data_IF_983178955372
#
_entry.id   IF_983178955372
#
_cell.length_a   1.000
_cell.length_b   1.000
_cell.length_c   1.000
_cell.angle_alpha   90.00
_cell.angle_beta   90.00
_cell.angle_gamma   90.00
#
_symmetry.space_group_name_H-M   'P 1'
#
loop_
_entity.id
_entity.type
_entity.pdbx_description
1 polymer ?
#
# COMPACT_ATOMS: atom_id res chain seq x y z
N UNK A 1 -18.66 8.60 0.23
CA UNK A 1 -19.08 9.59 1.35
C UNK A 1 -18.43 11.13 1.36
N UNK A 2 -19.25 12.27 2.03
CA UNK A 2 -18.66 13.82 2.18
C UNK A 2 -18.41 13.49 4.13
N UNK A 3 -17.45 13.97 3.86
CA UNK A 3 -16.68 14.07 5.74
C UNK A 3 -16.42 15.88 5.53
N UNK A 4 -16.80 16.51 6.77
CA UNK A 4 -16.39 17.43 7.43
C UNK A 4 -15.89 17.59 8.49
N UNK A 5 -14.33 17.87 8.39
CA UNK A 5 -13.75 17.58 9.55
C UNK A 5 -13.32 19.30 10.32
N UNK A 6 -13.33 19.61 11.47
CA UNK A 6 -13.40 20.39 12.23
C UNK A 6 -11.32 20.77 12.66
N UNK A 7 -11.01 21.44 12.59
CA UNK A 7 -9.05 20.91 12.49
C UNK A 7 -8.65 22.40 12.17
N UNK A 8 -7.61 22.76 13.09
CA UNK A 8 -7.18 23.83 13.22
C UNK A 8 -6.03 24.36 11.67
N UNK A 9 -6.26 25.67 11.43
CA UNK A 9 -5.71 26.10 9.94
C UNK A 9 -4.74 25.77 9.84
N UNK A 10 -3.68 26.06 10.60
CA UNK A 10 -1.84 25.87 10.88
C UNK A 10 -1.98 24.44 10.48
N UNK A 11 -2.45 23.34 11.43
CA UNK A 11 -2.81 21.85 11.03
C UNK A 11 -3.05 21.63 9.60
N UNK A 12 -3.94 22.38 8.77
CA UNK A 12 -4.40 22.00 7.34
C UNK A 12 -3.68 22.15 6.39
N UNK A 13 -2.75 23.50 6.65
CA UNK A 13 -1.30 24.12 5.58
C UNK A 13 -0.04 23.61 6.20
N UNK A 14 0.20 22.81 7.10
CA UNK A 14 0.86 21.87 6.97
C UNK A 14 0.76 20.71 6.81
N UNK A 15 -0.23 19.99 6.66
CA UNK A 15 -0.72 18.78 6.05
C UNK A 15 -1.26 18.91 4.62
N UNK A 16 -1.15 20.06 3.87
CA UNK A 16 -1.40 19.98 2.51
C UNK A 16 0.02 20.22 1.58
N UNK A 17 1.34 20.71 2.69
CA UNK A 17 2.73 20.83 2.17
C UNK A 17 3.41 19.77 2.32
N UNK A 18 2.91 18.72 3.20
CA UNK A 18 2.82 17.46 3.18
C UNK A 18 2.63 16.13 2.16
N UNK A 19 0.87 16.49 2.02
CA UNK A 19 0.72 16.31 1.22
C UNK A 19 1.12 16.24 -0.97
N UNK A 20 1.42 17.66 -1.05
CA UNK A 20 2.36 18.33 -2.00
C UNK A 20 3.44 17.57 -2.05
N UNK A 21 4.76 17.15 -0.91
CA UNK A 21 5.18 16.80 -1.31
C UNK A 21 5.33 15.20 -1.58
N UNK A 22 4.58 14.58 -1.33
CA UNK A 22 4.04 13.43 -1.75
C UNK A 22 3.01 13.05 -2.94
N UNK A 23 3.29 14.25 -3.62
CA UNK A 23 2.39 14.46 -5.00
C UNK A 23 0.88 14.21 -5.02
N UNK A 24 0.46 14.01 -3.79
CA UNK A 24 -0.94 13.60 -3.32
C UNK A 24 -1.63 15.17 -2.62
N UNK A 25 -3.26 15.31 -3.31
CA UNK A 25 -4.27 16.12 -2.54
C UNK A 25 -4.32 15.56 -0.88
N UNK A 26 -4.64 16.62 -0.06
CA UNK A 26 -4.59 16.58 1.16
C UNK A 26 -6.02 15.54 1.49
N UNK A 27 -7.36 15.45 0.52
CA UNK A 27 -8.61 14.61 1.00
C UNK A 27 -7.92 13.29 0.23
N UNK A 28 -6.86 12.92 -0.95
CA UNK A 28 -6.33 11.44 -1.01
C UNK A 28 -5.26 11.15 0.30
N UNK A 29 -4.53 12.08 0.91
CA UNK A 29 -4.13 11.39 1.70
C UNK A 29 -5.03 11.06 3.32
N UNK A 30 -6.19 11.77 3.36
CA UNK A 30 -6.89 11.58 4.44
C UNK A 30 -7.89 10.45 4.18
N UNK A 31 -8.14 9.96 2.52
CA UNK A 31 -8.54 8.75 2.13
C UNK A 31 -7.57 7.53 2.69
N UNK A 32 -6.37 7.23 2.43
CA UNK A 32 -5.90 6.33 2.71
C UNK A 32 -5.57 6.72 3.83
N UNK A 33 -5.26 7.11 4.95
CA UNK A 33 -5.33 7.34 6.34
C UNK A 33 -6.27 6.21 7.07
N UNK A 34 -7.77 6.95 6.71
CA UNK A 34 -8.89 6.48 7.09
C UNK A 34 -9.11 5.11 6.59
N UNK A 35 -8.33 4.56 5.10
CA UNK A 35 -8.53 3.12 4.55
C UNK A 35 -7.69 2.18 5.51
N UNK A 36 -5.97 2.85 5.59
CA UNK A 36 -5.00 2.11 6.39
C UNK A 36 -5.91 1.64 8.59
N UNK A 37 -6.32 2.64 8.87
CA UNK A 37 -6.80 2.46 10.32
C UNK A 37 -8.12 1.73 10.21
N UNK A 38 -9.14 2.08 8.98
CA UNK A 38 -10.65 0.76 8.64
C UNK A 38 -9.98 -0.76 8.09
N UNK A 39 -8.62 -1.35 8.63
CA UNK A 39 -7.92 -2.23 8.07
C UNK A 39 -7.67 -2.92 6.46
N UNK A 40 -7.66 -1.77 5.44
CA UNK A 40 -7.69 -1.69 4.49
C UNK A 40 -6.12 -2.32 4.36
N UNK A 41 -5.34 -1.65 4.85
CA UNK A 41 -4.04 -2.95 4.89
C UNK A 41 -4.25 -3.46 5.82
N UNK A 42 -4.51 -4.61 6.10
CA UNK A 42 -4.17 -5.78 7.14
C UNK A 42 -3.24 -6.79 6.95
N UNK A 43 -1.92 -6.23 8.28
CA UNK A 43 -0.68 -7.06 8.05
C UNK A 43 -1.03 -8.62 7.94
N UNK A 44 -1.98 -9.10 9.03
CA UNK A 44 -2.56 -10.10 9.67
C UNK A 44 -2.77 -10.85 8.42
N UNK A 45 -4.21 -10.27 7.41
CA UNK A 45 -4.62 -10.74 6.35
C UNK A 45 -3.20 -11.02 5.44
N UNK A 46 -2.38 -10.00 5.19
CA UNK A 46 -1.24 -10.46 4.43
C UNK A 46 -0.20 -11.79 4.58
N UNK A 47 0.30 -11.77 6.27
CA UNK A 47 0.91 -12.76 6.60
C UNK A 47 -0.04 -14.03 6.71
N UNK A 48 -1.50 -14.21 7.02
CA UNK A 48 -2.07 -15.39 6.54
C UNK A 48 -2.23 -15.82 5.27
N UNK A 49 -2.11 -14.90 4.44
CA UNK A 49 -2.15 -15.48 3.32
C UNK A 49 -0.40 -16.12 2.53
N UNK A 50 0.53 -15.23 2.75
CA UNK A 50 1.74 -15.62 2.97
C UNK A 50 2.12 -17.16 3.19
N UNK A 51 1.79 -17.31 4.40
CA UNK A 51 1.70 -18.67 5.25
C UNK A 51 0.48 -19.67 4.31
N UNK A 52 -0.51 -19.11 4.12
CA UNK A 52 -1.24 -20.16 3.37
C UNK A 52 -0.13 -20.69 1.62
N UNK A 53 -0.05 -19.80 1.37
CA UNK A 53 0.38 -19.74 -0.12
C UNK A 53 2.26 -20.48 0.38
N UNK A 54 3.17 -20.24 1.08
CA UNK A 54 4.47 -20.58 1.06
C UNK A 54 4.74 -21.98 1.15
N UNK A 55 5.40 -22.84 0.52
CA UNK A 55 5.93 -23.81 0.73
C UNK A 55 4.84 -24.79 -0.33
N UNK A 56 4.26 -24.24 -0.64
CA UNK A 56 3.13 -25.20 -1.64
C UNK A 56 3.68 -25.07 -3.30
N UNK A 57 4.97 -24.59 -3.41
CA UNK A 57 5.29 -24.86 -4.87
C UNK A 57 6.58 -25.45 -5.17
N UNK A 58 6.14 -26.44 -6.28
CA UNK A 58 7.03 -27.29 -7.04
C UNK A 58 8.09 -26.79 -8.20
N UNK A 59 8.74 -26.84 -7.77
CA UNK A 59 10.26 -26.15 -9.38
C UNK A 59 9.97 -27.23 -10.23
N UNK A 60 9.97 -28.51 -10.06
CA UNK A 60 10.18 -29.47 -11.32
C UNK A 60 11.58 -29.40 -11.38
N UNK A 61 12.70 -29.52 -10.69
CA UNK A 61 14.07 -29.83 -11.02
C UNK A 61 14.55 -27.91 -12.24
N UNK A 62 13.60 -26.83 -11.96
CA UNK A 62 13.69 -26.04 -12.24
C UNK A 62 14.93 -25.05 -11.35
N UNK A 63 15.77 -24.46 -11.64
CA UNK A 63 16.64 -23.64 -11.07
C UNK A 63 16.59 -21.83 -11.35
N UNK A 64 16.44 -21.00 -10.47
CA UNK A 64 16.12 -19.73 -11.11
C UNK A 64 17.41 -19.29 -12.37
N UNK A 65 16.97 -18.69 -13.20
CA UNK A 65 18.09 -18.52 -14.48
C UNK A 65 17.33 -16.90 -14.63
N UNK A 66 18.08 -15.97 -14.09
CA UNK A 66 17.08 -14.54 -14.31
C UNK A 66 17.19 -14.01 -16.17
N UNK A 67 18.16 -14.54 -17.25
CA UNK A 67 18.60 -14.63 -18.07
C UNK A 67 17.58 -14.86 -18.71
N UNK A 68 16.93 -16.17 -18.51
CA UNK A 68 15.66 -16.81 -19.15
C UNK A 68 14.61 -16.01 -18.43
N UNK A 69 14.26 -15.04 -17.73
CA UNK A 69 12.83 -14.25 -17.35
C UNK A 69 13.24 -13.24 -18.06
N UNK A 70 13.81 -12.82 -18.43
CA UNK A 70 14.31 -11.31 -19.42
C UNK A 70 14.15 -11.86 -20.95
N UNK A 71 14.43 -13.09 -20.89
CA UNK A 71 14.45 -13.37 -22.73
C UNK A 71 13.39 -13.06 -23.29
N UNK A 72 11.92 -12.83 -22.93
CA UNK A 72 10.72 -12.29 -23.57
C UNK A 72 10.77 -11.24 -23.75
N UNK A 73 11.99 -10.33 -24.92
CA UNK A 73 12.06 -9.30 -25.54
C UNK A 73 10.86 -9.47 -27.16
#
# INVERSE_FOLDING_TARGET
MNITLSVDEQLVARARKRADALGKSLNQLIRDYLQKLAGGDNPQQSIDEFRRLSGQGHSRGWHFDRDEIHERS
#
